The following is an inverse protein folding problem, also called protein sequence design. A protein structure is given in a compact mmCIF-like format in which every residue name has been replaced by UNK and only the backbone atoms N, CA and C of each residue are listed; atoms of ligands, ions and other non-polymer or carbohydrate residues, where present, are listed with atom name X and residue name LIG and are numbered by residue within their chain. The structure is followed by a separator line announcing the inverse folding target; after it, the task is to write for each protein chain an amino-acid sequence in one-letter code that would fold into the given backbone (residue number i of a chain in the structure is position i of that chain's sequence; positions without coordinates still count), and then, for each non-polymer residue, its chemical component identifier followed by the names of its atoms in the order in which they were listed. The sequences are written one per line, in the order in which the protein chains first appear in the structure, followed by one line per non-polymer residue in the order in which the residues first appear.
data_IF_403796380082
#
_entry.id   IF_403796380082
#
_cell.length_a   1.000
_cell.length_b   1.000
_cell.length_c   1.000
_cell.angle_alpha   90.00
_cell.angle_beta   90.00
_cell.angle_gamma   90.00
#
_symmetry.space_group_name_H-M   'P 1'
#
loop_
_entity.id
_entity.type
_entity.pdbx_description
1 polymer ?
#
# COMPACT_ATOMS: atom_id res chain seq x y z
N UNK A 1 11.05 -0.27 22.39
CA UNK A 1 9.66 -0.11 21.35
C UNK A 1 9.78 -0.36 19.67
N UNK A 2 10.80 -0.74 18.74
CA UNK A 2 10.70 -1.29 18.16
C UNK A 2 11.41 -2.76 18.63
N UNK A 3 12.45 -2.85 19.11
CA UNK A 3 13.17 -4.00 19.64
C UNK A 3 11.93 -4.82 20.44
N UNK A 4 10.78 -4.42 21.20
CA UNK A 4 9.80 -4.92 21.69
C UNK A 4 9.19 -5.99 21.00
N UNK A 5 8.79 -5.09 19.58
CA UNK A 5 7.83 -5.57 18.21
C UNK A 5 8.20 -6.30 18.00
N UNK A 6 9.85 -6.80 17.95
CA UNK A 6 10.69 -8.31 17.92
C UNK A 6 10.31 -9.36 18.48
N UNK A 7 10.72 -9.26 19.60
CA UNK A 7 10.49 -10.17 20.36
C UNK A 7 9.25 -10.77 20.94
N UNK A 8 8.20 -10.19 20.44
CA UNK A 8 6.34 -10.88 20.66
C UNK A 8 6.02 -11.60 20.22
N UNK A 9 5.30 -12.87 20.61
CA UNK A 9 4.19 -13.68 19.81
C UNK A 9 3.21 -13.08 19.08
N UNK A 10 2.88 -12.00 20.02
CA UNK A 10 1.53 -11.00 19.41
C UNK A 10 1.53 -10.87 17.79
N UNK A 11 3.32 -10.61 17.12
CA UNK A 11 3.44 -9.82 15.83
C UNK A 11 3.19 -10.93 15.11
N UNK A 12 3.52 -12.12 15.34
CA UNK A 12 3.78 -13.36 14.52
C UNK A 12 2.34 -13.80 14.03
N UNK A 13 1.15 -13.51 15.10
CA UNK A 13 -0.13 -13.80 14.68
C UNK A 13 -0.42 -12.51 14.14
N UNK A 14 0.07 -11.19 13.85
CA UNK A 14 -0.93 -10.28 13.07
C UNK A 14 -0.19 -9.71 11.59
N UNK A 15 1.32 -10.79 11.64
CA UNK A 15 2.06 -10.96 10.54
C UNK A 15 1.28 -12.05 9.70
N UNK A 16 0.79 -12.93 10.21
CA UNK A 16 0.14 -14.34 9.58
C UNK A 16 -1.17 -13.79 8.57
N UNK A 17 -1.66 -13.01 9.45
CA UNK A 17 -3.30 -12.35 9.35
C UNK A 17 -2.90 -11.48 7.87
N UNK A 18 -1.60 -10.47 7.96
CA UNK A 18 -1.46 -9.65 6.89
C UNK A 18 -1.04 -10.45 5.59
N UNK A 19 -0.26 -11.38 5.89
CA UNK A 19 0.37 -12.01 4.77
C UNK A 19 -1.16 -13.17 3.80
N UNK A 20 -1.98 -13.37 5.07
CA UNK A 20 -3.32 -14.16 4.16
C UNK A 20 -3.95 -13.04 3.42
N UNK A 21 -4.47 -12.12 3.76
CA UNK A 21 -5.08 -10.62 3.21
C UNK A 21 -4.14 -10.43 2.02
N UNK A 22 -2.75 -10.27 2.07
CA UNK A 22 -1.93 -10.22 0.94
C UNK A 22 -2.14 -11.08 -0.14
N UNK A 23 -2.20 -12.31 0.32
CA UNK A 23 -1.97 -13.26 -0.67
C UNK A 23 -3.50 -13.35 -1.51
N UNK A 24 -4.60 -13.15 -0.67
CA UNK A 24 -5.79 -13.27 -1.21
C UNK A 24 -6.24 -11.91 -1.66
N UNK A 25 -5.37 -10.72 -1.56
CA UNK A 25 -5.23 -9.75 -2.63
C UNK A 25 -6.43 -8.79 -2.02
N UNK A 26 -6.54 -8.70 -0.55
CA UNK A 26 -7.72 -7.95 0.49
C UNK A 26 -7.07 -6.87 0.93
N UNK A 27 -6.93 -6.16 0.23
CA UNK A 27 -6.44 -4.41 0.60
C UNK A 27 -7.34 -3.91 1.71
N UNK A 28 -8.36 -3.90 2.07
CA UNK A 28 -9.19 -3.50 2.69
C UNK A 28 -8.79 -4.03 4.02
N UNK A 29 -8.39 -5.73 3.86
CA UNK A 29 -7.76 -6.45 5.35
C UNK A 29 -6.49 -6.05 5.90
N UNK A 30 -5.51 -5.93 4.40
CA UNK A 30 -4.34 -5.44 4.68
C UNK A 30 -4.22 -3.64 5.62
N UNK A 31 -5.71 -3.31 5.28
CA UNK A 31 -5.55 -2.15 6.11
C UNK A 31 -5.64 -1.71 7.58
N UNK A 32 -6.75 -2.90 7.72
CA UNK A 32 -7.39 -3.37 8.98
C UNK A 32 -6.25 -3.96 10.35
N UNK A 33 -5.55 -4.52 9.60
CA UNK A 33 -4.27 -5.18 10.11
C UNK A 33 -3.17 -4.80 10.41
N UNK A 34 -2.85 -3.22 9.69
CA UNK A 34 -1.47 -2.74 9.83
C UNK A 34 -2.07 -1.66 11.01
N UNK A 35 -3.70 -1.22 10.78
CA UNK A 35 -4.31 -0.62 12.01
C UNK A 35 -3.97 -0.89 13.17
N UNK A 36 -4.76 -2.20 13.48
CA UNK A 36 -4.68 -2.77 14.61
C UNK A 36 -3.07 -3.09 15.03
N UNK A 37 -2.33 -3.08 13.87
CA UNK A 37 -0.78 -3.41 14.53
C UNK A 37 -0.23 -1.97 15.37
N UNK A 38 -1.09 -0.76 15.90
CA UNK A 38 -0.61 0.22 16.82
C UNK A 38 0.06 0.93 15.62
N UNK A 39 0.05 1.53 14.48
CA UNK A 39 0.81 2.55 14.39
C UNK A 39 0.09 3.88 14.01
N UNK A 40 0.66 4.83 14.88
CA UNK A 40 0.18 6.03 15.72
C UNK A 40 -0.03 6.55 14.01
N UNK A 41 -1.69 7.45 14.04
CA UNK A 41 -1.79 7.92 12.90
C UNK A 41 -0.86 9.33 12.80
N UNK A 42 0.08 10.04 13.33
CA UNK A 42 0.59 10.60 12.96
C UNK A 42 2.06 9.85 12.04
N UNK A 43 2.19 8.85 12.19
CA UNK A 43 2.86 8.00 11.58
C UNK A 43 2.51 8.24 10.28
N UNK A 44 1.11 7.77 10.33
CA UNK A 44 0.61 7.14 9.14
C UNK A 44 0.60 8.36 7.86
N UNK A 45 0.42 9.58 8.33
CA UNK A 45 0.78 10.70 7.73
C UNK A 45 1.96 10.78 6.96
N UNK A 46 3.27 10.49 7.73
CA UNK A 46 4.74 10.83 7.14
C UNK A 46 4.74 9.56 6.29
N UNK A 47 4.86 8.22 6.81
CA UNK A 47 4.58 6.75 6.06
C UNK A 47 3.87 6.53 5.11
N UNK A 48 2.57 6.48 5.01
CA UNK A 48 2.06 6.90 3.77
C UNK A 48 1.49 7.78 2.95
N UNK A 49 0.84 9.37 3.19
CA UNK A 49 0.26 10.12 2.98
C UNK A 49 1.02 11.15 2.37
N UNK A 50 1.98 11.63 2.76
CA UNK A 50 2.98 12.50 2.15
C UNK A 50 4.02 11.67 1.19
N UNK A 51 3.94 10.26 1.22
CA UNK A 51 4.54 9.35 0.46
C UNK A 51 4.11 9.05 -1.05
N UNK A 52 2.55 8.91 -0.49
CA UNK A 52 1.89 8.89 -1.57
C UNK A 52 1.51 9.56 -2.95
N UNK A 53 1.71 11.02 -2.04
CA UNK A 53 1.29 12.61 -3.02
C UNK A 53 2.96 12.61 -3.52
N UNK A 54 3.76 12.20 -3.41
CA UNK A 54 4.88 12.47 -3.82
C UNK A 54 5.30 10.90 -4.98
N UNK A 55 4.79 9.96 -4.44
CA UNK A 55 4.79 8.62 -5.61
C UNK A 55 3.57 9.13 -6.53
N UNK A 56 2.91 10.01 -6.30
CA UNK A 56 1.77 9.90 -7.89
C UNK A 56 2.38 10.92 -8.67
N UNK A 57 2.89 12.21 -7.53
CA UNK A 57 3.67 13.34 -8.66
C UNK A 57 4.43 12.82 -9.87
N UNK A 58 5.77 11.69 -9.27
CA UNK A 58 6.72 11.19 -9.78
C UNK A 58 6.16 9.66 -11.01
N UNK A 59 4.85 9.43 -10.44
CA UNK A 59 4.48 8.43 -11.67
C UNK A 59 3.65 8.46 -12.91
N UNK A 60 3.47 10.09 -12.34
CA UNK A 60 2.44 10.53 -13.76
C UNK A 60 3.04 11.82 -14.37
N UNK A 61 4.32 12.17 -14.06
CA UNK A 61 5.39 12.61 -14.82
C UNK A 61 6.20 11.36 -15.27
N UNK A 62 6.93 10.27 -15.11
CA UNK A 62 7.18 9.27 -16.19
C UNK A 62 6.08 8.07 -16.61
N UNK A 63 5.27 8.41 -16.54
CA UNK A 63 3.89 7.39 -17.27
C UNK A 63 3.46 8.48 -18.63
N UNK A 64 4.16 9.94 -18.83
CA UNK A 64 3.27 10.87 -19.15
C UNK A 64 4.61 11.06 -20.41
N UNK A 65 5.91 10.65 -19.88
CA UNK A 65 6.78 10.64 -21.05
C UNK A 65 7.16 9.47 -21.65
N UNK A 66 6.19 8.88 -21.97
CA UNK A 66 6.15 8.10 -23.18
C UNK A 66 6.00 6.28 -23.11
N UNK A 67 7.18 6.37 -22.61
CA UNK A 67 8.01 4.73 -22.26
C UNK A 67 6.79 3.72 -21.31
N UNK A 68 6.80 2.83 -21.30
CA UNK A 68 6.10 2.04 -20.61
C UNK A 68 6.73 1.93 -19.15
N UNK A 69 5.89 2.18 -18.16
CA UNK A 69 6.70 1.96 -16.69
C UNK A 69 6.45 1.03 -15.43
N UNK A 70 7.28 0.25 -15.10
CA UNK A 70 7.07 -0.76 -13.82
C UNK A 70 7.35 0.05 -12.53
N UNK A 71 6.33 0.12 -11.77
CA UNK A 71 6.53 0.72 -10.63
C UNK A 71 5.81 -0.40 -9.43
N UNK A 72 7.27 -0.56 -8.73
CA UNK A 72 7.27 -1.94 -7.10
C UNK A 72 6.93 -1.00 -6.00
N UNK A 73 5.68 -1.06 -5.49
CA UNK A 73 5.21 0.04 -4.04
C UNK A 73 4.66 -1.80 -3.32
N UNK A 74 4.56 -1.34 -1.62
CA UNK A 74 3.98 -1.66 -0.71
C UNK A 74 2.81 -1.46 -0.64
N UNK A 75 2.03 -2.56 -0.56
CA UNK A 75 0.28 -2.81 -0.69
C UNK A 75 -0.15 -2.11 0.20
N UNK A 76 0.51 -1.24 1.47
CA UNK A 76 -0.61 -0.09 2.12
C UNK A 76 -0.25 0.88 1.25
N UNK A 77 0.30 1.40 0.23
CA UNK A 77 0.19 2.30 -0.14
C UNK A 77 -1.22 2.12 -1.36
N UNK A 78 -1.40 1.49 -1.92
CA UNK A 78 -2.54 1.35 -2.03
C UNK A 78 -4.17 1.63 -2.37
N UNK A 79 -4.58 1.14 -0.65
CA UNK A 79 -6.16 1.80 -0.78
C UNK A 79 -6.34 2.86 0.17
N UNK A 80 -7.57 3.15 0.23
CA UNK A 80 -8.68 4.63 0.90
C UNK A 80 -7.98 6.10 -0.22
N UNK A 81 -8.80 6.55 0.05
CA UNK A 81 -9.25 8.13 -0.13
C UNK A 81 -7.58 8.53 -1.14
N UNK A 82 -6.75 8.75 -0.07
CA UNK A 82 -5.20 9.18 -0.57
C UNK A 82 -4.43 7.93 -0.60
N UNK A 83 -4.74 6.91 -1.25
CA UNK A 83 -4.06 6.11 -1.30
C UNK A 83 -3.50 5.97 -3.31
N UNK A 84 -2.76 5.48 -3.20
CA UNK A 84 -1.67 5.71 -4.83
C UNK A 84 -3.56 5.78 -5.53
N UNK A 85 -4.31 4.67 -5.45
CA UNK A 85 -5.15 3.85 -6.78
C UNK A 85 -6.52 4.99 -6.56
N UNK A 86 -6.78 5.92 -5.87
CA UNK A 86 -7.94 6.37 -5.74
C UNK A 86 -6.79 7.57 -6.25
N UNK A 87 -5.79 8.53 -5.88
CA UNK A 87 -5.04 9.13 -6.79
C UNK A 87 -4.87 9.33 -7.90
N UNK A 88 -4.39 8.03 -8.48
CA UNK A 88 -3.80 8.21 -10.21
C UNK A 88 -5.25 8.14 -10.65
N UNK A 89 -6.37 7.78 -10.12
CA UNK A 89 -7.94 7.97 -10.82
C UNK A 89 -8.16 9.39 -10.87
N UNK A 90 -8.14 10.03 -10.40
CA UNK A 90 -7.98 11.77 -9.98
C UNK A 90 -7.06 12.60 -10.71
N UNK A 91 -6.04 11.82 -11.19
CA UNK A 91 -5.24 12.31 -12.51
C UNK A 91 -5.63 12.08 -13.58
N UNK A 92 -6.62 11.26 -14.07
CA UNK A 92 -7.30 10.70 -15.11
C UNK A 92 -6.91 9.47 -15.22
N UNK A 93 -6.56 8.85 -15.00
CA UNK A 93 -5.64 7.52 -15.74
C UNK A 93 -6.92 6.66 -15.40
N UNK A 94 -7.24 5.69 -15.98
CA UNK A 94 -8.12 3.95 -15.70
C UNK A 94 -7.10 3.50 -15.04
N UNK A 95 -7.63 2.96 -14.03
CA UNK A 95 -7.02 1.63 -13.55
C UNK A 95 -7.66 0.50 -12.99
N UNK A 96 -7.20 -0.79 -13.08
CA UNK A 96 -7.72 -2.29 -12.80
C UNK A 96 -6.88 -2.64 -12.74
N UNK A 97 -7.64 -3.87 -12.03
CA UNK A 97 -6.53 -4.62 -11.45
C UNK A 97 -6.57 -5.87 -12.58
N UNK A 98 -5.10 -6.01 -12.86
CA UNK A 98 -4.50 -7.27 -13.86
C UNK A 98 -4.83 -8.50 -13.08
N UNK A 99 -5.75 -9.82 -13.33
CA UNK A 99 -5.37 -10.97 -12.76
C UNK A 99 -4.17 -11.67 -13.35
N UNK A 100 -3.45 -11.99 -12.10
CA UNK A 100 -2.61 -13.38 -12.57
C UNK A 100 -3.25 -13.98 -13.80
N UNK A 101 -1.84 -14.15 -14.64
CA UNK A 101 -2.77 -15.39 -15.96
C UNK A 101 -2.32 -16.15 -15.24
N UNK A 102 -3.19 -17.48 -15.49
CA UNK A 102 -2.37 -18.90 -15.12
C UNK A 102 -1.40 -19.43 -15.42
N UNK A 103 -0.35 -19.60 -14.67
CA UNK A 103 1.13 -20.43 -15.38
C UNK A 103 0.57 -21.97 -15.90
#
# INVERSE_FOLDING_TARGET
MLLDMVQHDLYRAQMEQMMDAYAAQDLQKVMEVAEAGGIPQSLDKGLLQDRNERMVAGMVELMRSGPPCFFAVGAAHLPGERGLLAQLREKGFLVYAVAPVPQ
#
